data_IF_353807158531
#
_entry.id   IF_353807158531
#
_cell.length_a   1.000
_cell.length_b   1.000
_cell.length_c   1.000
_cell.angle_alpha   90.00
_cell.angle_beta   90.00
_cell.angle_gamma   90.00
#
_symmetry.space_group_name_H-M   'P 1'
#
loop_
_entity.id
_entity.type
_entity.pdbx_description
1 polymer ?
#
# COMPACT_ATOMS: atom_id res chain seq x y z
N UNK A 1 -0.74 -1.19 -27.41
CA UNK A 1 -0.45 0.31 -26.59
C UNK A 1 -1.67 -0.04 -25.68
N UNK A 2 -1.20 0.17 -24.60
CA UNK A 2 -1.95 0.51 -22.74
C UNK A 2 -3.14 2.07 -23.43
N UNK A 3 -4.34 1.49 -22.81
CA UNK A 3 -4.67 3.00 -22.82
C UNK A 3 -4.48 3.46 -21.73
N UNK A 4 -4.73 4.89 -21.98
CA UNK A 4 -4.83 5.36 -20.41
C UNK A 4 -6.16 5.02 -19.06
N UNK A 5 -7.05 4.42 -19.67
CA UNK A 5 -8.07 3.87 -18.98
C UNK A 5 -7.56 2.32 -18.12
N UNK A 6 -6.45 2.02 -18.81
CA UNK A 6 -5.77 0.76 -18.27
C UNK A 6 -4.96 1.03 -17.59
N UNK A 7 -4.16 2.03 -18.28
CA UNK A 7 -2.91 2.57 -16.94
C UNK A 7 -3.52 3.19 -15.94
N UNK A 8 -4.31 3.91 -15.74
CA UNK A 8 -5.15 4.41 -14.78
C UNK A 8 -5.71 3.42 -13.74
N UNK A 9 -5.95 2.31 -14.31
CA UNK A 9 -6.51 1.21 -13.26
C UNK A 9 -4.97 0.70 -13.15
N UNK A 10 -4.17 -0.11 -13.50
CA UNK A 10 -3.24 -0.76 -13.29
C UNK A 10 -1.82 0.17 -12.29
N UNK A 11 -2.07 1.50 -12.29
CA UNK A 11 -1.53 2.63 -11.53
C UNK A 11 -2.35 3.07 -10.00
N UNK A 12 -3.89 2.14 -10.01
CA UNK A 12 -4.31 2.16 -8.67
C UNK A 12 -3.81 1.04 -7.97
N UNK A 13 -4.01 -0.47 -9.21
CA UNK A 13 -4.20 -1.72 -8.58
C UNK A 13 -2.05 -2.08 -8.03
N UNK A 14 -1.56 -1.00 -9.02
CA UNK A 14 -0.01 -1.20 -8.36
C UNK A 14 0.54 -0.81 -7.29
N UNK A 15 -0.78 -0.18 -6.53
CA UNK A 15 -0.47 0.69 -5.01
C UNK A 15 -0.80 -0.54 -3.94
N UNK A 16 -1.93 -1.06 -4.15
CA UNK A 16 -2.27 -2.10 -3.79
C UNK A 16 -1.52 -3.44 -3.57
N UNK A 17 -1.05 -4.02 -5.02
CA UNK A 17 -0.68 -5.72 -5.27
C UNK A 17 0.61 -5.13 -6.06
N UNK A 18 1.50 -5.75 -5.77
CA UNK A 18 2.28 -5.77 -7.13
C UNK A 18 1.76 -6.50 -7.71
N UNK A 19 2.17 -5.54 -9.50
CA UNK A 19 1.40 -6.28 -10.60
C UNK A 19 2.68 -6.95 -11.44
N UNK A 20 2.03 -7.88 -12.31
CA UNK A 20 2.58 -8.65 -12.67
C UNK A 20 3.87 -7.91 -14.07
N UNK A 21 5.10 -8.71 -13.78
CA UNK A 21 6.16 -7.76 -14.92
C UNK A 21 6.28 -7.35 -15.87
N UNK A 22 5.01 -8.26 -16.71
CA UNK A 22 4.75 -7.10 -18.14
C UNK A 22 3.99 -6.34 -18.05
N UNK A 23 3.20 -6.22 -17.08
CA UNK A 23 1.99 -5.23 -16.62
C UNK A 23 3.13 -4.11 -16.36
N UNK A 24 4.33 -4.42 -15.67
CA UNK A 24 4.87 -3.11 -14.98
C UNK A 24 5.72 -2.38 -15.98
N UNK A 25 6.13 -2.82 -16.69
CA UNK A 25 7.06 -2.65 -17.75
C UNK A 25 6.06 -1.54 -19.04
N UNK A 26 4.71 -2.34 -19.15
CA UNK A 26 4.10 -1.77 -20.22
C UNK A 26 3.47 -0.37 -19.69
N UNK A 27 3.25 -0.47 -18.61
CA UNK A 27 2.76 0.98 -17.61
C UNK A 27 3.74 1.83 -17.24
N UNK A 28 5.05 1.29 -17.60
CA UNK A 28 6.13 2.37 -17.33
C UNK A 28 6.30 3.07 -18.77
N UNK A 29 6.03 2.22 -19.52
CA UNK A 29 6.46 3.25 -20.97
C UNK A 29 5.70 3.93 -21.39
N UNK A 30 3.86 3.49 -21.29
CA UNK A 30 2.95 4.64 -21.56
C UNK A 30 3.07 5.78 -20.66
N UNK A 31 3.17 5.55 -19.39
CA UNK A 31 3.64 7.02 -17.87
C UNK A 31 4.96 7.74 -18.49
N UNK A 32 5.81 6.92 -19.58
CA UNK A 32 6.82 8.32 -20.28
C UNK A 32 6.11 9.02 -21.21
N UNK A 33 5.51 8.25 -22.42
CA UNK A 33 4.89 8.98 -23.41
C UNK A 33 3.65 9.87 -22.76
N UNK A 34 3.36 9.64 -22.21
CA UNK A 34 1.62 10.22 -21.59
C UNK A 34 1.47 11.26 -20.45
N UNK A 35 1.36 12.41 -20.49
CA UNK A 35 1.87 13.03 -19.71
C UNK A 35 0.42 12.88 -18.61
N UNK A 36 -0.53 12.82 -18.79
CA UNK A 36 -1.95 12.80 -18.16
C UNK A 36 -1.21 11.70 -17.03
N UNK A 37 -1.63 10.30 -17.94
CA UNK A 37 -0.56 9.41 -16.38
C UNK A 37 0.41 9.32 -16.14
N UNK A 38 1.21 10.43 -15.87
CA UNK A 38 2.20 10.64 -15.65
C UNK A 38 2.19 11.78 -14.41
N UNK A 39 1.34 12.92 -14.33
CA UNK A 39 0.77 13.54 -13.28
C UNK A 39 -0.68 13.03 -12.22
N UNK A 40 -1.48 11.82 -13.23
CA UNK A 40 -2.13 11.09 -12.58
C UNK A 40 -1.04 10.24 -11.29
N UNK A 41 -0.29 9.92 -11.69
CA UNK A 41 0.66 8.97 -11.06
C UNK A 41 1.11 9.33 -9.96
N UNK A 42 1.95 10.59 -10.35
CA UNK A 42 2.36 12.07 -9.05
C UNK A 42 1.46 11.77 -7.89
N UNK A 43 0.31 12.58 -8.74
CA UNK A 43 -0.60 12.89 -7.66
C UNK A 43 -1.27 11.81 -6.73
N UNK A 44 -1.35 11.00 -7.14
CA UNK A 44 -1.53 9.61 -6.39
C UNK A 44 -0.57 9.34 -5.43
N UNK A 45 0.40 9.24 -5.59
CA UNK A 45 2.04 8.83 -4.55
C UNK A 45 1.38 10.13 -3.67
N UNK A 46 1.56 11.29 -4.14
CA UNK A 46 1.33 12.47 -3.01
C UNK A 46 0.20 11.84 -1.69
N UNK A 47 -1.16 11.49 -2.52
CA UNK A 47 -2.00 11.24 -1.44
C UNK A 47 -1.77 9.98 -0.80
N UNK A 48 -0.85 9.18 -1.12
CA UNK A 48 -1.12 7.83 -0.23
C UNK A 48 0.54 8.10 0.79
N UNK A 49 1.79 9.04 0.15
CA UNK A 49 2.54 9.81 1.28
C UNK A 49 2.17 10.56 2.09
N UNK A 50 0.55 11.45 2.33
CA UNK A 50 0.20 12.18 3.08
C UNK A 50 -0.80 11.59 4.04
N UNK A 51 -1.39 10.46 3.73
CA UNK A 51 -1.61 9.46 4.29
C UNK A 51 -0.97 8.65 5.61
N UNK A 52 0.35 8.41 4.83
CA UNK A 52 1.07 7.88 5.66
C UNK A 52 2.05 8.39 6.28
N UNK A 53 1.93 10.02 5.99
CA UNK A 53 2.77 10.97 7.38
C UNK A 53 2.24 10.99 8.15
N UNK A 54 0.52 10.92 7.74
CA UNK A 54 -0.12 11.74 8.72
C UNK A 54 -0.91 10.23 9.72
N UNK A 55 -0.57 9.35 10.47
CA UNK A 55 -1.28 8.53 11.54
C UNK A 55 -1.85 9.74 12.67
N UNK A 56 -1.19 10.30 13.22
CA UNK A 56 -1.45 11.39 14.16
C UNK A 56 -2.44 12.52 13.93
N UNK A 57 -2.79 12.89 13.11
CA UNK A 57 -3.39 14.50 12.90
C UNK A 57 -4.77 14.09 12.38
N UNK A 58 -5.11 13.08 11.42
CA UNK A 58 -6.46 13.28 10.84
C UNK A 58 -7.42 12.01 11.42
N UNK A 59 -6.74 11.10 12.51
CA UNK A 59 -7.24 10.39 13.16
C UNK A 59 -7.65 10.77 14.95
N UNK A 60 -8.61 11.06 15.11
CA UNK A 60 -9.19 12.09 16.52
C UNK A 60 -9.55 10.13 16.57
N UNK A 61 -8.80 9.03 16.52
CA UNK A 61 -8.93 7.61 17.52
C UNK A 61 -7.81 7.14 17.85
N UNK A 62 -6.73 6.54 19.30
CA UNK A 62 -6.07 6.56 19.37
C UNK A 62 -5.64 5.31 18.28
N UNK A 63 -4.22 4.90 18.31
CA UNK A 63 -3.35 4.00 17.45
C UNK A 63 -4.00 2.75 18.51
N UNK A 64 -5.24 2.17 17.63
CA UNK A 64 -5.94 0.87 18.39
C UNK A 64 -5.60 0.06 17.42
N UNK A 65 -3.95 -0.35 17.70
CA UNK A 65 -3.79 -1.70 16.97
C UNK A 65 -2.25 -2.22 17.37
N UNK A 66 -2.31 -1.66 19.13
CA UNK A 66 -1.25 -2.25 19.98
C UNK A 66 -2.54 -3.50 20.67
N UNK A 67 -2.32 -4.53 20.50
CA UNK A 67 -2.61 -5.83 21.35
C UNK A 67 -2.89 -5.32 22.66
N UNK A 68 -3.93 -5.59 23.46
CA UNK A 68 -4.10 -5.13 24.33
C UNK A 68 -3.05 -6.33 25.26
N UNK A 69 -2.56 -5.90 26.66
CA UNK A 69 -1.46 -5.81 27.36
C UNK A 69 -1.93 -7.78 28.18
N UNK A 70 -3.11 -8.05 28.22
CA UNK A 70 -3.49 -9.91 27.55
C UNK A 70 -3.15 -10.84 26.52
N UNK A 71 -3.98 -9.84 25.41
CA UNK A 71 -4.16 -9.78 24.29
C UNK A 71 -2.08 -10.68 23.80
N UNK A 72 -1.22 -9.83 24.18
CA UNK A 72 -0.12 -10.17 23.46
C UNK A 72 0.59 -11.20 24.94
N UNK A 73 -0.02 -11.06 26.07
CA UNK A 73 0.81 -12.63 26.75
C UNK A 73 -0.22 -13.89 26.30
N UNK A 74 -1.10 -13.83 26.01
CA UNK A 74 -1.77 -14.91 24.87
C UNK A 74 -0.92 -15.20 24.25
N UNK A 75 -0.27 -14.55 22.89
CA UNK A 75 0.45 -15.05 21.69
C UNK A 75 1.58 -15.35 22.32
N UNK A 76 2.67 -14.72 23.39
CA UNK A 76 3.91 -15.50 23.74
C UNK A 76 3.48 -16.10 24.79
N UNK A 77 2.75 -17.12 25.24
CA UNK A 77 2.48 -17.98 25.97
C UNK A 77 2.67 -19.60 25.12
N UNK A 78 1.91 -19.05 23.88
CA UNK A 78 1.36 -20.29 22.91
C UNK A 78 2.42 -19.83 21.95
N UNK A 79 3.03 -19.32 21.98
CA UNK A 79 4.40 -19.62 21.02
C UNK A 79 5.93 -20.33 21.56
N UNK A 80 5.59 -19.62 23.40
CA UNK A 80 6.28 -20.99 24.18
C UNK A 80 5.97 -22.08 23.85
N UNK A 81 5.47 -22.44 24.49
CA UNK A 81 4.80 -24.08 24.09
C UNK A 81 5.09 -24.43 23.08
N UNK A 82 4.77 -24.13 21.94
CA UNK A 82 5.16 -24.48 20.60
C UNK A 82 6.38 -24.51 20.09
N UNK A 83 7.24 -24.10 21.02
CA UNK A 83 8.97 -24.15 21.40
C UNK A 83 9.34 -25.16 22.08
N UNK A 84 8.70 -25.69 23.06
CA UNK A 84 9.11 -26.82 24.01
C UNK A 84 8.35 -28.09 23.44
N UNK A 85 7.84 -27.90 22.16
CA UNK A 85 7.12 -29.56 22.04
C UNK A 85 8.32 -29.49 20.76
#
# INVERSE_FOLDING_TARGET
MLSCREAVRLISEGMDRPLPVWNRVGLRLHVLICIWCERYRRQLIFIRNAMRQQPDRLITQEPSASLSPEARERFKRAIRRQMDQ
#
